data_IF_901712777740
#
_entry.id   IF_901712777740
#
_cell.length_a   1.000
_cell.length_b   1.000
_cell.length_c   1.000
_cell.angle_alpha   90.00
_cell.angle_beta   90.00
_cell.angle_gamma   90.00
#
_symmetry.space_group_name_H-M   'P 1'
#
loop_
_entity.id
_entity.type
_entity.pdbx_description
1 polymer ?
#
# COMPACT_ATOMS: atom_id res chain seq x y z
N UNK A 1 -11.92 -32.45 3.49
CA UNK A 1 -10.53 -32.13 4.13
C UNK A 1 -10.34 -31.73 4.98
N UNK A 2 -8.78 -31.88 5.29
CA UNK A 2 -8.29 -31.39 6.49
C UNK A 2 -8.16 -29.57 6.06
N UNK A 3 -8.67 -29.11 7.17
CA UNK A 3 -8.93 -27.56 7.49
C UNK A 3 -7.45 -27.20 8.23
N UNK A 4 -6.38 -26.74 7.91
CA UNK A 4 -5.64 -26.20 9.04
C UNK A 4 -6.72 -25.15 9.63
N UNK A 5 -6.30 -25.16 11.20
CA UNK A 5 -7.09 -23.94 12.19
C UNK A 5 -6.33 -22.40 11.73
N UNK A 6 -6.86 -21.77 12.23
CA UNK A 6 -6.30 -20.73 12.08
C UNK A 6 -5.11 -20.61 13.06
N UNK A 7 -3.97 -19.73 12.69
CA UNK A 7 -2.67 -19.82 12.97
C UNK A 7 -2.70 -18.55 13.89
N UNK A 8 -3.46 -18.17 15.51
CA UNK A 8 -3.07 -17.36 16.37
C UNK A 8 -2.11 -16.75 16.97
N UNK A 9 -0.76 -17.19 15.64
CA UNK A 9 0.52 -16.78 16.14
C UNK A 9 1.02 -15.75 15.15
N UNK A 10 2.41 -15.24 15.02
CA UNK A 10 2.99 -14.91 14.04
C UNK A 10 3.36 -16.47 12.82
N UNK A 11 2.88 -16.48 11.57
CA UNK A 11 3.40 -16.67 10.56
C UNK A 11 4.49 -16.86 8.98
N UNK A 12 5.72 -17.93 9.82
CA UNK A 12 6.58 -17.30 8.82
C UNK A 12 7.08 -17.95 8.05
N UNK A 13 7.13 -17.98 6.46
CA UNK A 13 7.35 -18.65 5.17
C UNK A 13 8.49 -18.46 4.79
N UNK A 14 9.35 -18.59 5.54
CA UNK A 14 11.35 -17.93 5.21
C UNK A 14 12.04 -19.14 4.27
N UNK A 15 11.15 -20.61 4.08
CA UNK A 15 11.74 -21.34 3.07
C UNK A 15 10.49 -21.88 2.17
N UNK A 16 9.39 -20.83 1.62
CA UNK A 16 8.54 -21.14 0.53
C UNK A 16 8.86 -19.93 -0.65
N UNK A 17 9.33 -20.63 -1.47
CA UNK A 17 9.63 -19.91 -2.70
C UNK A 17 8.41 -19.44 -3.40
N UNK A 18 7.17 -20.28 -3.24
CA UNK A 18 5.91 -20.38 -4.33
C UNK A 18 4.19 -20.87 -3.46
N UNK A 19 3.42 -19.92 -3.39
CA UNK A 19 2.31 -20.02 -3.20
C UNK A 19 1.25 -21.27 -4.32
N UNK A 20 2.07 -21.79 -5.07
CA UNK A 20 1.02 -22.46 -5.99
C UNK A 20 0.35 -23.68 -5.38
N UNK A 21 -0.85 -24.17 -5.67
CA UNK A 21 -1.49 -25.03 -5.28
C UNK A 21 -1.71 -25.00 -2.81
N UNK A 22 -1.43 -23.46 -2.57
CA UNK A 22 -1.24 -23.28 -1.24
C UNK A 22 -2.45 -22.64 -0.71
N UNK A 23 -3.10 -23.54 0.20
CA UNK A 23 -4.09 -22.50 0.50
C UNK A 23 -3.62 -22.11 1.92
N UNK A 24 -3.38 -21.02 2.40
CA UNK A 24 -2.81 -20.07 4.09
C UNK A 24 -4.10 -20.11 4.91
N UNK A 25 -3.90 -20.61 6.01
CA UNK A 25 -4.70 -20.07 7.04
C UNK A 25 -4.67 -18.51 7.28
N UNK A 26 -5.65 -18.30 7.91
CA UNK A 26 -5.90 -17.43 8.59
C UNK A 26 -4.63 -17.20 9.89
N UNK A 27 -4.06 -15.71 10.11
CA UNK A 27 -3.29 -15.70 10.64
C UNK A 27 -3.87 -14.21 11.60
N UNK A 28 -3.65 -15.42 12.70
CA UNK A 28 -4.19 -14.13 13.63
C UNK A 28 -3.00 -13.02 14.75
N UNK A 29 -1.81 -13.38 14.18
CA UNK A 29 -0.64 -12.31 14.16
C UNK A 29 0.23 -11.92 13.18
N UNK A 30 1.12 -11.91 12.79
CA UNK A 30 1.90 -11.48 11.82
C UNK A 30 2.25 -12.33 10.19
N UNK A 31 2.35 -12.05 9.11
CA UNK A 31 2.41 -13.24 8.15
C UNK A 31 3.54 -12.72 7.37
N UNK A 32 5.03 -13.27 7.01
CA UNK A 32 5.87 -12.92 6.34
C UNK A 32 5.95 -14.07 5.06
N UNK A 33 6.33 -13.41 4.26
CA UNK A 33 6.71 -14.04 2.88
C UNK A 33 7.98 -13.20 2.25
N UNK A 34 8.97 -13.42 3.04
CA UNK A 34 10.24 -12.53 2.53
C UNK A 34 11.12 -13.37 1.45
N UNK A 35 10.79 -14.64 1.21
CA UNK A 35 11.17 -15.84 0.20
C UNK A 35 10.48 -15.97 -1.02
N UNK A 36 9.41 -14.99 -1.48
CA UNK A 36 8.71 -15.17 -2.49
C UNK A 36 8.90 -13.82 -3.09
N UNK A 37 8.95 -14.05 -4.83
CA UNK A 37 9.35 -12.85 -5.18
C UNK A 37 8.04 -12.57 -6.04
N UNK A 38 7.15 -13.28 -6.41
CA UNK A 38 6.05 -12.87 -7.13
C UNK A 38 4.84 -14.03 -6.59
N UNK A 39 3.63 -13.59 -6.82
CA UNK A 39 2.58 -14.30 -6.37
C UNK A 39 1.18 -14.10 -7.58
N UNK A 40 1.19 -15.07 -8.13
CA UNK A 40 -0.03 -15.51 -9.25
C UNK A 40 -1.16 -16.35 -9.10
N UNK A 41 -2.31 -16.00 -8.84
CA UNK A 41 -3.79 -16.55 -9.12
C UNK A 41 -3.26 -16.78 -7.39
N UNK A 42 -3.06 -16.40 -6.11
CA UNK A 42 -2.77 -16.37 -5.05
C UNK A 42 -4.10 -15.62 -4.21
N UNK A 43 -5.10 -16.03 -3.40
CA UNK A 43 -5.38 -15.73 -1.90
C UNK A 43 -4.80 -15.51 -1.12
N UNK A 44 -4.52 -14.66 -0.44
CA UNK A 44 -3.81 -14.06 1.09
C UNK A 44 -4.87 -13.94 2.13
N UNK A 45 -4.56 -14.95 3.26
CA UNK A 45 -5.69 -14.71 3.99
C UNK A 45 -5.73 -13.44 5.37
N UNK A 46 -6.96 -13.32 5.43
CA UNK A 46 -6.95 -12.71 7.00
C UNK A 46 -5.98 -12.58 8.36
N UNK A 47 -5.18 -11.55 8.52
CA UNK A 47 -3.94 -11.26 9.09
C UNK A 47 -4.35 -10.03 9.81
N UNK A 48 -4.63 -11.07 11.29
CA UNK A 48 -4.77 -9.38 12.42
C UNK A 48 -3.94 -9.12 13.11
N UNK A 49 -1.80 -9.37 12.26
CA UNK A 49 -1.32 -8.41 12.49
C UNK A 49 -0.97 -7.56 11.24
N UNK A 50 0.64 -7.93 10.97
CA UNK A 50 0.64 -6.95 9.87
C UNK A 50 1.60 -7.66 8.39
N UNK A 51 1.28 -7.28 7.57
CA UNK A 51 1.58 -8.10 6.48
C UNK A 51 3.04 -7.61 5.82
N UNK A 52 3.88 -9.43 5.20
CA UNK A 52 5.17 -8.41 5.04
C UNK A 52 5.41 -8.96 3.76
N UNK A 53 5.59 -7.89 2.57
CA UNK A 53 5.24 -8.44 1.09
C UNK A 53 6.97 -7.80 0.49
N UNK A 54 7.70 -7.89 1.85
CA UNK A 54 8.83 -6.91 0.88
C UNK A 54 10.15 -7.66 0.20
N UNK A 55 9.56 -9.03 -0.35
CA UNK A 55 10.38 -8.98 -1.44
C UNK A 55 9.80 -9.64 -2.56
N UNK A 56 8.19 -8.80 -2.64
CA UNK A 56 7.57 -9.19 -3.58
C UNK A 56 7.65 -8.11 -4.66
N UNK A 57 8.23 -8.46 -5.93
CA UNK A 57 8.50 -7.92 -7.09
C UNK A 57 7.26 -7.55 -8.09
N UNK A 58 6.10 -8.79 -8.13
CA UNK A 58 5.29 -8.89 -9.03
C UNK A 58 3.97 -9.41 -8.06
N UNK A 59 2.96 -8.54 -8.82
CA UNK A 59 1.64 -9.51 -8.20
C UNK A 59 0.34 -9.56 -9.47
N UNK A 60 0.10 -10.46 -9.40
CA UNK A 60 -1.02 -10.90 -10.75
C UNK A 60 -2.18 -11.53 -10.15
N UNK A 61 -3.36 -11.09 -10.30
CA UNK A 61 -4.67 -12.03 -9.70
C UNK A 61 -4.56 -12.34 -8.54
N UNK A 62 -3.52 -11.30 -7.27
CA UNK A 62 -4.00 -11.52 -6.40
C UNK A 62 -5.13 -10.88 -5.57
N UNK A 63 -5.72 -11.90 -4.81
CA UNK A 63 -6.80 -10.92 -3.58
C UNK A 63 -6.45 -11.49 -2.03
N UNK A 64 -6.29 -10.18 -1.77
CA UNK A 64 -6.11 -9.85 -0.29
C UNK A 64 -7.07 -10.05 1.02
N UNK A 65 -6.96 -10.44 1.86
CA UNK A 65 -7.66 -10.65 3.08
C UNK A 65 -7.73 -9.05 3.70
N UNK A 66 -8.40 -9.48 5.17
CA UNK A 66 -8.17 -8.35 5.93
C UNK A 66 -6.79 -7.81 6.59
N UNK A 67 -6.03 -6.63 6.46
CA UNK A 67 -4.92 -6.31 7.05
C UNK A 67 -4.72 -5.98 8.38
N UNK A 68 -5.20 -5.96 9.37
CA UNK A 68 -5.41 -5.19 10.93
C UNK A 68 -4.74 -4.72 11.49
N UNK A 69 -3.41 -4.85 10.89
CA UNK A 69 -2.13 -3.42 11.41
C UNK A 69 -1.78 -3.10 9.46
N UNK A 70 -0.25 -2.95 9.71
CA UNK A 70 0.61 -2.60 8.33
C UNK A 70 0.47 -3.44 7.17
N UNK A 71 0.84 -3.17 5.78
CA UNK A 71 1.12 -3.88 4.74
C UNK A 71 2.49 -3.21 4.07
N UNK A 72 3.31 -4.02 3.85
CA UNK A 72 4.59 -3.68 3.19
C UNK A 72 5.19 -4.25 2.33
N UNK A 73 5.39 -3.53 0.98
CA UNK A 73 5.11 -3.81 -0.29
C UNK A 73 6.32 -3.11 -0.82
N UNK A 74 7.37 -3.05 -0.08
CA UNK A 74 8.29 -1.56 -0.28
C UNK A 74 9.76 -2.12 -1.64
N UNK A 75 9.29 -3.33 -1.96
CA UNK A 75 9.66 -4.01 -3.66
C UNK A 75 8.80 -4.48 -4.82
N UNK A 76 7.27 -3.53 -4.91
CA UNK A 76 6.81 -3.71 -5.74
C UNK A 76 7.12 -2.74 -6.88
N UNK A 77 6.81 -2.69 -8.05
CA UNK A 77 7.04 -1.60 -8.92
C UNK A 77 6.01 -1.20 -9.70
N UNK A 78 4.83 -1.78 -9.63
CA UNK A 78 4.02 -1.46 -10.59
C UNK A 78 2.45 -2.09 -9.65
N UNK A 79 0.88 -1.45 -9.68
CA UNK A 79 0.02 -2.02 -9.03
C UNK A 79 -0.83 -2.25 -10.24
N UNK A 80 -0.68 -2.53 -11.61
CA UNK A 80 -1.27 -2.62 -12.80
C UNK A 80 -2.05 -4.11 -12.63
N UNK A 81 -3.35 -4.62 -12.39
CA UNK A 81 -3.92 -5.21 -12.03
C UNK A 81 -4.83 -5.86 -10.78
N UNK A 82 -4.13 -5.33 -10.05
CA UNK A 82 -4.19 -5.44 -8.59
C UNK A 82 -5.08 -4.56 -7.85
N UNK A 83 -5.72 -4.99 -6.71
CA UNK A 83 -6.20 -4.28 -6.15
C UNK A 83 -5.91 -4.35 -5.01
N UNK A 84 -5.30 -3.54 -4.05
CA UNK A 84 -4.88 -3.68 -2.05
C UNK A 84 -6.33 -3.68 -1.36
N UNK A 85 -6.14 -3.92 -0.56
CA UNK A 85 -7.18 -3.81 0.59
C UNK A 85 -7.03 -2.95 1.16
N UNK A 86 -7.83 -2.64 1.82
CA UNK A 86 -7.79 -1.31 3.12
C UNK A 86 -7.08 -2.01 4.50
N UNK A 87 -6.57 -0.55 4.73
CA UNK A 87 -5.26 -1.20 5.93
C UNK A 87 -5.84 -0.43 6.90
N UNK A 88 -5.63 -1.28 8.12
CA UNK A 88 -5.87 0.01 9.30
C UNK A 88 -4.85 0.57 10.04
N UNK A 89 -3.67 0.05 9.48
CA UNK A 89 -2.19 0.32 9.71
C UNK A 89 -1.55 1.30 8.87
N UNK A 90 -0.33 1.01 8.74
CA UNK A 90 0.75 1.89 7.72
C UNK A 90 0.59 0.76 6.40
N UNK A 91 0.35 1.58 5.33
CA UNK A 91 0.77 1.12 3.74
C UNK A 91 2.15 1.58 3.67
N UNK A 92 3.00 0.89 3.29
CA UNK A 92 4.24 1.06 2.28
C UNK A 92 4.78 0.52 0.95
N UNK A 93 4.55 1.80 0.06
CA UNK A 93 5.35 1.21 -1.29
C UNK A 93 6.13 2.18 -1.73
N UNK A 94 7.37 2.31 -1.38
CA UNK A 94 8.24 2.55 -1.21
C UNK A 94 9.21 2.32 -2.12
N UNK A 95 8.90 1.15 -3.52
CA UNK A 95 9.34 1.27 -4.79
C UNK A 95 9.30 1.74 -5.83
N UNK A 96 7.72 2.05 -6.12
CA UNK A 96 6.86 2.30 -6.51
C UNK A 96 7.92 3.74 -7.38
N UNK A 97 7.84 4.48 -9.05
CA UNK A 97 8.03 5.91 -9.22
C UNK A 97 6.73 5.92 -10.28
N UNK A 98 6.05 4.95 -10.45
CA UNK A 98 4.85 6.27 -11.33
C UNK A 98 3.50 5.12 -11.05
N UNK A 99 2.54 5.96 -11.12
CA UNK A 99 0.95 5.01 -11.22
C UNK A 99 0.20 5.73 -12.43
N UNK A 100 -0.36 4.83 -12.33
CA UNK A 100 -1.43 5.44 -13.80
C UNK A 100 -2.82 4.74 -13.64
N UNK A 101 -4.12 5.34 -13.01
CA UNK A 101 -5.08 4.48 -13.55
C UNK A 101 -5.74 3.73 -12.14
N UNK A 102 -4.68 4.09 -10.92
CA UNK A 102 -4.96 3.35 -9.96
C UNK A 102 -5.82 3.86 -8.91
N UNK A 103 -6.90 3.58 -8.13
CA UNK A 103 -7.60 3.34 -6.89
C UNK A 103 -6.53 2.71 -5.70
N UNK A 104 -5.84 3.85 -4.99
CA UNK A 104 -5.58 3.23 -3.67
C UNK A 104 -6.33 3.25 -2.57
N UNK A 105 -5.90 1.95 -1.15
CA UNK A 105 -6.97 1.51 -0.68
C UNK A 105 -7.46 3.32 0.65
N UNK A 106 -8.03 2.74 1.57
CA UNK A 106 -8.28 3.76 2.91
C UNK A 106 -7.16 3.19 3.56
N UNK A 107 -6.17 4.01 4.12
CA UNK A 107 -5.42 3.60 4.95
C UNK A 107 -5.75 4.60 6.51
N UNK A 108 -5.73 3.73 7.72
CA UNK A 108 -6.08 4.64 9.07
C UNK A 108 -4.82 4.89 9.53
N UNK A 109 -3.30 4.49 8.89
CA UNK A 109 -2.23 5.28 9.31
C UNK A 109 -1.70 5.85 8.43
N UNK A 110 -0.19 5.65 8.53
CA UNK A 110 0.26 6.43 7.18
C UNK A 110 0.41 5.63 6.21
N UNK A 111 0.53 5.95 5.07
CA UNK A 111 0.76 5.77 3.38
C UNK A 111 2.26 6.65 2.59
N UNK A 112 3.24 5.63 2.92
CA UNK A 112 4.66 5.79 1.89
C UNK A 112 4.22 6.07 0.74
N UNK A 113 4.28 6.81 0.22
CA UNK A 113 4.75 6.83 -1.60
C UNK A 113 5.94 7.42 -2.04
N UNK A 114 6.93 7.46 -1.06
CA UNK A 114 8.12 8.13 -1.21
C UNK A 114 8.77 8.86 -2.64
N UNK A 115 8.83 7.69 -3.45
CA UNK A 115 9.24 7.32 -4.43
C UNK A 115 8.28 8.12 -5.98
N UNK A 116 7.45 8.18 -5.53
CA UNK A 116 6.53 8.48 -6.92
C UNK A 116 6.88 9.86 -7.51
N UNK A 117 7.42 9.80 -8.44
CA UNK A 117 7.65 11.20 -9.36
C UNK A 117 6.58 11.44 -10.59
N UNK A 118 5.75 10.75 -10.95
CA UNK A 118 4.83 10.48 -11.74
C UNK A 118 3.62 10.11 -11.40
N UNK A 119 1.98 10.68 -11.30
CA UNK A 119 0.66 10.21 -11.38
C UNK A 119 0.00 10.25 -12.08
N UNK A 120 -0.82 9.53 -13.13
CA UNK A 120 -1.81 9.97 -13.75
C UNK A 120 -3.37 9.07 -13.37
N UNK A 121 -4.27 9.66 -13.74
CA UNK A 121 -5.71 9.14 -13.29
C UNK A 121 -5.45 8.79 -11.84
N UNK A 122 -4.81 8.97 -11.23
CA UNK A 122 -5.00 8.45 -9.84
C UNK A 122 -5.70 8.96 -8.66
N UNK A 123 -6.59 8.07 -7.73
CA UNK A 123 -7.40 8.35 -6.09
C UNK A 123 -6.47 7.94 -5.53
N UNK A 124 -5.90 8.82 -4.55
CA UNK A 124 -6.01 8.57 -3.26
C UNK A 124 -6.55 8.66 -1.85
N UNK A 125 -7.39 7.48 -1.62
CA UNK A 125 -8.38 7.49 -0.91
C UNK A 125 -8.04 7.99 0.64
N UNK A 126 -8.94 7.97 2.00
CA UNK A 126 -9.09 8.58 3.22
C UNK A 126 -7.29 7.74 3.41
N UNK A 127 -6.42 8.77 3.93
CA UNK A 127 -5.30 8.23 4.85
C UNK A 127 -5.24 8.68 6.07
N UNK A 128 -5.71 7.87 7.65
CA UNK A 128 -5.58 8.73 8.79
C UNK A 128 -4.51 9.25 9.29
N UNK A 129 -3.04 8.65 8.96
CA UNK A 129 -2.12 9.14 8.99
C UNK A 129 -1.70 10.51 8.19
N UNK A 130 -0.19 10.41 7.85
CA UNK A 130 0.65 11.29 6.89
C UNK A 130 0.73 10.57 5.64
N UNK A 131 0.40 11.12 4.87
CA UNK A 131 0.95 10.97 3.21
C UNK A 131 2.43 11.26 2.45
N UNK A 132 3.00 10.74 2.10
CA UNK A 132 4.63 10.93 2.05
C UNK A 132 4.28 10.62 0.51
N UNK A 133 4.56 11.58 -0.23
CA UNK A 133 4.66 11.91 -1.80
C UNK A 133 5.96 13.13 -1.97
N UNK A 134 6.95 12.92 -1.25
CA UNK A 134 7.95 13.94 -0.79
C UNK A 134 8.73 14.59 -2.45
N UNK A 135 8.44 13.12 -3.32
CA UNK A 135 9.35 13.31 -4.73
C UNK A 135 8.61 13.39 -5.95
N UNK A 136 6.95 13.83 -5.89
CA UNK A 136 6.23 14.36 -6.49
C UNK A 136 6.52 15.65 -7.11
N UNK A 137 6.48 16.24 -8.50
CA UNK A 137 6.58 17.37 -9.21
C UNK A 137 5.63 17.55 -10.03
N UNK A 138 4.45 17.34 -10.41
CA UNK A 138 3.18 17.28 -10.25
C UNK A 138 2.03 16.75 -9.33
N UNK A 139 0.94 17.21 -9.59
CA UNK A 139 -0.53 16.65 -9.15
C UNK A 139 -1.34 16.64 -10.36
N UNK A 140 -1.28 16.93 -11.63
CA UNK A 140 -2.37 16.89 -12.64
C UNK A 140 -2.89 15.56 -12.77
N UNK A 141 -4.19 15.78 -12.64
CA UNK A 141 -5.13 14.50 -12.81
C UNK A 141 -5.39 13.33 -11.22
N UNK A 142 -4.71 13.81 -10.05
CA UNK A 142 -4.98 13.01 -9.01
C UNK A 142 -5.99 13.89 -8.07
N UNK A 143 -6.84 12.89 -7.86
CA UNK A 143 -7.59 12.70 -6.42
C UNK A 143 -7.64 12.90 -5.08
N UNK A 144 -7.78 13.36 -4.46
CA UNK A 144 -7.57 13.37 -3.05
C UNK A 144 -8.49 13.07 -2.05
N UNK A 145 -8.49 11.90 -1.31
CA UNK A 145 -9.54 12.11 0.30
C UNK A 145 -8.93 12.51 1.28
N UNK A 146 -9.14 12.34 2.21
CA UNK A 146 -8.77 13.32 3.74
C UNK A 146 -7.45 13.13 4.17
N UNK A 147 -6.44 13.78 4.19
CA UNK A 147 -5.09 13.39 5.25
C UNK A 147 -5.20 13.94 6.64
N UNK A 148 -5.20 13.06 7.26
CA UNK A 148 -5.82 13.03 9.06
C UNK A 148 -4.19 13.74 10.35
N UNK A 149 -3.04 14.00 9.08
CA UNK A 149 -1.83 14.84 9.92
C UNK A 149 -0.85 15.17 8.46
N UNK A 150 0.06 14.77 7.75
CA UNK A 150 0.68 15.75 6.91
C UNK A 150 0.83 15.15 6.18
N UNK A 151 0.52 16.30 4.89
CA UNK A 151 0.66 15.56 3.22
C UNK A 151 2.56 16.55 2.81
N UNK A 152 3.21 15.31 2.94
CA UNK A 152 4.87 15.68 2.41
C UNK A 152 4.46 15.96 0.82
N UNK A 153 5.10 17.02 0.73
CA UNK A 153 5.05 17.59 -0.92
C UNK A 153 6.21 17.89 -1.40
N UNK A 154 7.70 17.83 -0.44
CA UNK A 154 8.56 18.50 -0.42
C UNK A 154 9.35 18.89 -2.30
N UNK A 155 9.16 18.32 -2.95
CA UNK A 155 9.77 18.04 -4.54
C UNK A 155 8.50 19.18 -5.04
N UNK A 156 7.04 19.16 -4.98
CA UNK A 156 6.16 20.06 -5.49
C UNK A 156 6.46 21.17 -5.75
N UNK A 157 6.71 22.16 -7.35
CA UNK A 157 6.08 23.64 -6.85
C UNK A 157 5.81 24.31 -6.43
N UNK A 158 5.61 25.35 -6.13
CA UNK A 158 5.24 26.32 -4.86
C UNK A 158 3.50 26.91 -5.20
N UNK A 159 3.61 26.71 -6.74
CA UNK A 159 2.43 27.17 -7.32
C UNK A 159 1.15 26.33 -7.26
N UNK A 160 2.09 25.23 -7.79
CA UNK A 160 0.70 24.00 -7.47
C UNK A 160 0.47 23.69 -6.15
N UNK A 161 1.60 23.98 -5.62
CA UNK A 161 0.85 23.63 -3.91
C UNK A 161 -0.06 24.79 -3.20
N UNK A 162 0.43 25.83 -3.90
CA UNK A 162 -0.74 27.00 -3.74
C UNK A 162 -2.46 26.55 -4.34
N UNK A 163 -2.43 25.95 -5.19
CA UNK A 163 -3.44 25.11 -6.06
C UNK A 163 -4.17 24.18 -5.47
N UNK A 164 -3.20 23.45 -5.17
CA UNK A 164 -3.89 22.05 -4.30
C UNK A 164 -4.03 22.61 -3.25
N UNK A 165 -3.92 23.41 -2.17
CA UNK A 165 -4.58 24.43 -1.14
C UNK A 165 -5.65 24.57 -1.53
N UNK A 166 -5.57 25.79 -2.42
CA UNK A 166 -6.99 25.86 -3.08
C UNK A 166 -8.10 25.06 -2.76
N UNK A 167 -7.78 24.12 -3.70
CA UNK A 167 -8.52 22.97 -4.18
C UNK A 167 -9.18 21.86 -2.99
N UNK A 168 -8.19 21.83 -2.31
CA UNK A 168 -8.28 20.76 -0.98
C UNK A 168 -7.93 21.20 0.41
N UNK A 169 -8.91 22.50 0.55
CA UNK A 169 -8.54 23.43 2.01
C UNK A 169 -7.86 22.42 3.38
N UNK A 170 -8.11 21.39 3.51
CA UNK A 170 -8.19 21.14 4.56
C UNK A 170 -6.97 19.92 4.99
N UNK A 171 -6.02 19.77 3.50
CA UNK A 171 -4.94 19.16 3.64
C UNK A 171 -3.43 20.40 4.43
N UNK A 172 -2.98 19.59 5.06
CA UNK A 172 -2.30 20.29 5.77
C UNK A 172 -0.86 19.45 4.61
N UNK A 173 -0.44 20.29 4.57
CA UNK A 173 0.55 20.70 3.26
C UNK A 173 2.24 21.32 3.95
N UNK A 174 3.21 20.41 4.16
CA UNK A 174 4.36 20.60 4.25
C UNK A 174 4.76 21.77 3.49
N UNK A 175 5.26 23.26 3.78
CA UNK A 175 6.44 24.10 3.22
C UNK A 175 7.70 24.09 3.75
N UNK A 176 8.18 22.83 3.48
CA UNK A 176 9.45 22.87 4.02
C UNK A 176 9.93 23.01 2.33
#
# INVERSE_FOLDING_TARGET
>A
GVTFGNVGRDLYLNSITSLEGVTLPGVGGSLYLDSITSLEGVTLPDVGGSLYLNSITSLEGVTFGDVGRDLYLNSITSLEGVTLPDVDGNLYLGSITSLEGVTLPDVGGNLDLRSITSLEGVTLSDVGGSLNLRSITSLEGVTFGDVGQNLDLRSLPHEEKISLQKKYPNLNILNT
#
